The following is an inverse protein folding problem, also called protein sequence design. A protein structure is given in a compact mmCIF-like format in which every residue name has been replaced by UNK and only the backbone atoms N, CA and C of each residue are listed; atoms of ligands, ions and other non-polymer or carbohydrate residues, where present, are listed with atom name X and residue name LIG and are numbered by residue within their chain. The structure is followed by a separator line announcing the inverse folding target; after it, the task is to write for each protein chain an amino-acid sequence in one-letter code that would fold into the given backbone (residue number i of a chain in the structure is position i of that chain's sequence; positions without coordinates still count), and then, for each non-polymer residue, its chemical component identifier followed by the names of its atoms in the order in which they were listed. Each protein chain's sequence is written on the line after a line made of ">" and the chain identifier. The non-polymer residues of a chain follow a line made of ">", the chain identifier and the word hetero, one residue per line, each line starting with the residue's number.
data_IF_891594173886
#
_entry.id   IF_891594173886
#
_cell.length_a   1.000
_cell.length_b   1.000
_cell.length_c   1.000
_cell.angle_alpha   90.00
_cell.angle_beta   90.00
_cell.angle_gamma   90.00
#
_symmetry.space_group_name_H-M   'P 1'
#
loop_
_entity.id
_entity.type
_entity.pdbx_description
1 polymer ?
#
# COMPACT_ATOMS: atom_id res chain seq x y z
N UNK A 1 8.18 -15.32 -14.96
CA UNK A 1 7.80 -14.00 -15.17
C UNK A 1 8.80 -13.35 -16.58
N UNK A 2 8.32 -12.62 -17.56
CA UNK A 2 8.98 -11.94 -18.26
C UNK A 2 8.44 -10.17 -18.35
N UNK A 3 9.61 -9.70 -18.58
CA UNK A 3 9.95 -8.12 -18.33
C UNK A 3 9.56 -7.32 -19.42
N UNK A 4 8.91 -6.30 -19.94
CA UNK A 4 8.41 -5.47 -19.05
C UNK A 4 6.87 -6.13 -19.30
N UNK A 5 6.31 -6.92 -19.76
CA UNK A 5 5.38 -7.23 -19.76
C UNK A 5 4.36 -7.67 -18.54
N UNK A 6 5.02 -8.56 -17.62
CA UNK A 6 4.64 -8.59 -16.44
C UNK A 6 4.15 -7.21 -15.67
N UNK A 7 4.73 -6.32 -15.67
CA UNK A 7 4.58 -4.93 -15.04
C UNK A 7 3.18 -4.11 -15.82
N UNK A 8 2.59 -4.94 -16.27
CA UNK A 8 1.11 -4.16 -16.71
C UNK A 8 -0.05 -5.29 -16.17
N UNK A 9 -0.93 -4.52 -16.10
CA UNK A 9 -2.58 -5.50 -15.51
C UNK A 9 -2.66 -6.82 -16.52
N UNK A 10 -2.90 -7.90 -15.46
CA UNK A 10 -3.29 -8.93 -16.11
C UNK A 10 -4.73 -9.62 -15.80
N UNK A 11 -5.25 -10.26 -16.80
CA UNK A 11 -6.72 -10.93 -16.47
C UNK A 11 -6.72 -11.53 -15.75
N UNK A 12 -7.18 -11.35 -14.59
CA UNK A 12 -7.08 -11.53 -12.70
C UNK A 12 -8.22 -11.32 -12.31
N UNK A 13 -8.69 -12.21 -11.23
CA UNK A 13 -9.62 -11.48 -10.35
C UNK A 13 -9.25 -10.60 -9.33
N UNK A 14 -8.34 -10.20 -8.97
CA UNK A 14 -7.58 -9.37 -7.93
C UNK A 14 -5.86 -9.44 -8.77
N UNK A 15 -5.66 -7.95 -8.42
CA UNK A 15 -4.32 -7.27 -8.81
C UNK A 15 -4.00 -6.18 -7.97
N UNK A 16 -2.72 -5.89 -7.67
CA UNK A 16 -2.06 -4.47 -6.93
C UNK A 16 -1.22 -4.48 -7.44
N UNK A 17 -0.88 -2.94 -7.54
CA UNK A 17 0.37 -2.46 -7.46
C UNK A 17 0.60 -1.68 -5.73
N UNK A 18 1.72 -2.28 -4.88
CA UNK A 18 1.56 -1.88 -3.91
C UNK A 18 3.00 -1.51 -3.33
N UNK A 19 2.82 0.03 -3.35
CA UNK A 19 4.27 0.77 -3.09
C UNK A 19 3.99 1.27 -1.30
N UNK A 20 5.75 1.10 -0.84
CA UNK A 20 5.22 1.68 0.30
C UNK A 20 7.21 2.21 0.69
N UNK A 21 7.36 3.07 1.57
CA UNK A 21 8.62 3.62 1.77
C UNK A 21 9.10 4.83 2.49
N UNK A 22 10.18 4.94 2.98
CA UNK A 22 10.69 5.69 4.02
C UNK A 22 11.45 7.26 3.44
N UNK A 23 10.93 8.44 3.66
CA UNK A 23 11.41 9.79 3.11
C UNK A 23 12.11 10.21 4.02
N UNK A 24 13.29 11.64 3.38
CA UNK A 24 13.59 12.49 4.60
C UNK A 24 13.81 13.73 3.45
N UNK A 25 13.41 14.73 4.28
CA UNK A 25 14.26 16.07 3.58
C UNK A 25 15.25 16.44 3.93
N UNK A 26 15.81 17.66 3.37
CA UNK A 26 17.21 18.50 3.78
C UNK A 26 17.30 18.58 5.48
N UNK A 27 15.91 18.50 5.76
CA UNK A 27 16.72 18.98 7.42
C UNK A 27 16.72 17.79 8.59
N UNK A 28 16.26 16.81 7.52
CA UNK A 28 16.23 15.12 8.28
C UNK A 28 15.28 14.84 8.98
N UNK A 29 13.63 16.12 8.60
CA UNK A 29 12.47 15.37 8.73
C UNK A 29 12.16 13.95 7.90
N UNK A 30 11.55 13.17 8.91
CA UNK A 30 11.36 12.14 8.58
C UNK A 30 9.65 11.74 7.96
N UNK A 31 9.71 10.94 7.01
CA UNK A 31 8.02 10.56 6.24
C UNK A 31 8.08 9.11 5.97
N UNK A 32 7.12 8.45 5.93
CA UNK A 32 6.95 7.29 5.56
C UNK A 32 5.62 7.25 4.12
N UNK A 33 5.65 6.94 3.47
CA UNK A 33 4.11 6.80 2.62
C UNK A 33 4.24 5.32 2.42
N UNK A 34 2.70 5.35 1.87
CA UNK A 34 2.32 3.72 0.89
C UNK A 34 0.95 4.27 -0.04
N UNK A 35 1.21 3.49 -1.11
CA UNK A 35 0.07 4.06 -2.23
C UNK A 35 -0.24 2.60 -2.85
N UNK A 36 -1.31 2.03 -2.59
CA UNK A 36 -1.58 1.15 -3.49
C UNK A 36 -2.84 1.39 -4.72
N UNK A 37 -2.78 0.61 -5.65
CA UNK A 37 -3.80 0.88 -6.67
C UNK A 37 -4.03 -0.80 -6.74
N UNK A 38 -5.39 -0.94 -6.86
CA UNK A 38 -6.24 -2.26 -6.99
C UNK A 38 -6.85 -2.29 -8.07
N UNK A 39 -6.92 -3.53 -8.89
CA UNK A 39 -7.74 -3.98 -9.99
C UNK A 39 -8.54 -5.32 -9.36
N UNK A 40 -10.01 -5.55 -9.57
CA UNK A 40 -10.44 -6.56 -8.87
C UNK A 40 -11.90 -6.86 -10.06
N UNK A 41 -12.20 -7.75 -10.06
CA UNK A 41 -13.57 -8.76 -10.68
C UNK A 41 -14.98 -8.71 -9.42
N UNK A 42 -15.21 -7.41 -8.90
CA UNK A 42 -16.45 -7.45 -8.15
C UNK A 42 -17.18 -8.92 -7.55
N UNK A 43 -17.69 -9.04 -8.50
CA UNK A 43 -18.43 -10.45 -9.06
C UNK A 43 -17.75 -11.67 -8.46
N UNK A 44 -16.23 -11.52 -8.43
CA UNK A 44 -15.55 -13.00 -7.95
C UNK A 44 -14.71 -13.00 -6.69
N UNK A 45 -14.53 -11.40 -6.06
CA UNK A 45 -14.30 -11.07 -4.61
C UNK A 45 -15.19 -11.03 -3.88
N UNK A 46 -14.56 -11.03 -2.72
CA UNK A 46 -15.48 -10.97 -1.39
C UNK A 46 -16.08 -9.32 -0.78
N UNK A 47 -14.79 -7.95 -1.78
CA UNK A 47 -14.58 -7.06 -1.46
C UNK A 47 -15.71 -5.94 -1.49
N UNK A 48 -16.50 -5.75 0.10
CA UNK A 48 -17.76 -5.43 0.14
C UNK A 48 -17.69 -3.71 -0.54
N UNK A 49 -16.89 -3.18 -0.37
CA UNK A 49 -17.38 -2.14 -1.12
C UNK A 49 -17.40 -1.84 -2.42
N UNK A 50 -17.10 -2.69 -3.33
CA UNK A 50 -17.58 -2.90 -4.65
C UNK A 50 -17.97 -4.01 -5.14
N UNK A 51 -18.05 -5.04 -4.17
CA UNK A 51 -19.54 -6.25 -4.24
C UNK A 51 -20.40 -6.15 -5.64
N UNK A 52 -21.35 -4.91 -5.38
CA UNK A 52 -22.31 -4.23 -5.90
C UNK A 52 -22.37 -3.93 -6.99
N UNK A 53 -20.72 -3.90 -7.59
CA UNK A 53 -20.85 -2.54 -8.63
C UNK A 53 -21.15 -3.75 -9.99
N UNK A 54 -22.15 -3.25 -10.90
CA UNK A 54 -21.92 -4.44 -12.37
C UNK A 54 -21.09 -4.08 -13.08
N UNK A 55 -20.10 -3.99 -13.23
CA UNK A 55 -18.47 -4.25 -13.77
C UNK A 55 -18.34 -5.19 -14.27
N UNK A 56 -17.18 -5.87 -14.73
CA UNK A 56 -16.43 -6.70 -14.95
C UNK A 56 -15.14 -6.69 -13.91
N UNK A 57 -14.78 -5.16 -14.09
CA UNK A 57 -13.74 -4.98 -13.83
C UNK A 57 -13.37 -3.58 -13.49
N UNK A 58 -13.03 -3.27 -12.10
CA UNK A 58 -13.21 -2.13 -10.96
C UNK A 58 -11.41 -1.91 -10.45
N UNK A 59 -11.47 -0.33 -10.17
CA UNK A 59 -10.32 -0.03 -9.59
C UNK A 59 -10.45 0.99 -8.64
N UNK A 60 -9.94 0.58 -7.02
CA UNK A 60 -9.81 0.92 -6.24
C UNK A 60 -8.58 1.65 -5.53
N UNK A 61 -8.51 2.98 -4.83
CA UNK A 61 -6.78 3.03 -4.78
C UNK A 61 -7.06 3.49 -3.08
N UNK A 62 -5.78 3.47 -2.25
CA UNK A 62 -5.89 3.92 -0.81
C UNK A 62 -4.19 4.84 -0.93
N UNK A 63 -4.00 5.67 -0.13
CA UNK A 63 -3.07 6.10 0.17
C UNK A 63 -2.77 6.62 1.31
N UNK A 64 -1.13 6.65 1.73
CA UNK A 64 -0.84 7.13 3.42
C UNK A 64 0.36 8.26 3.77
N UNK A 65 0.03 8.93 3.53
CA UNK A 65 1.31 9.83 3.67
C UNK A 65 1.24 9.94 5.29
N UNK A 66 2.44 9.37 6.05
CA UNK A 66 3.23 9.97 7.63
C UNK A 66 4.25 11.04 7.56
N UNK A 67 3.66 12.28 8.60
CA UNK A 67 5.38 12.79 8.62
C UNK A 67 5.52 12.03 10.28
N UNK A 68 6.35 11.76 10.21
CA UNK A 68 6.97 10.44 11.36
C UNK A 68 7.22 11.81 12.25
N UNK A 69 8.21 12.72 12.23
CA UNK A 69 8.62 14.34 12.96
C UNK A 69 7.57 14.87 13.67
N UNK A 70 6.36 15.13 13.33
CA UNK A 70 5.50 15.88 14.08
C UNK A 70 4.02 14.97 14.17
N UNK A 71 4.30 13.67 13.87
CA UNK A 71 3.52 12.41 14.21
C UNK A 71 2.08 12.90 13.44
N UNK A 72 1.79 13.21 12.21
CA UNK A 72 0.72 13.93 11.51
C UNK A 72 0.51 12.85 10.40
N UNK A 73 -0.61 12.43 10.14
CA UNK A 73 -0.65 10.71 9.19
C UNK A 73 -2.15 12.02 8.22
N UNK A 74 -2.17 11.19 6.81
CA UNK A 74 -2.83 11.61 5.90
C UNK A 74 -3.79 10.50 5.33
N UNK A 75 -4.36 9.72 4.97
CA UNK A 75 -4.92 8.88 4.42
C UNK A 75 -6.10 9.30 3.87
N UNK A 76 -5.85 8.38 2.37
CA UNK A 76 -6.86 9.09 0.94
C UNK A 76 -7.16 7.92 0.51
N UNK A 77 -8.82 7.03 0.69
CA UNK A 77 -9.39 6.17 0.07
C UNK A 77 -10.08 6.75 -1.28
N UNK A 78 -9.93 5.98 -2.21
CA UNK A 78 -10.84 5.46 -3.17
C UNK A 78 -11.16 4.49 -3.45
N UNK A 79 -12.54 4.06 -3.31
CA UNK A 79 -13.28 3.00 -2.87
C UNK A 79 -13.64 2.67 -4.52
N UNK A 80 -13.66 3.91 -5.60
CA UNK A 80 -13.76 3.28 -6.86
C UNK A 80 -12.91 4.75 -7.80
N UNK A 81 -11.72 4.19 -8.59
CA UNK A 81 -11.06 4.93 -9.20
C UNK A 81 -11.54 4.72 -10.63
N UNK A 82 -11.56 5.67 -11.49
CA UNK A 82 -11.76 5.65 -12.99
C UNK A 82 -10.43 6.18 -13.78
N UNK A 83 -9.96 5.09 -14.72
CA UNK A 83 -9.09 5.12 -15.35
C UNK A 83 -9.45 6.55 -16.69
N UNK A 84 -8.54 7.08 -17.14
CA UNK A 84 -8.08 7.66 -18.43
C UNK A 84 -8.16 6.81 -19.96
N UNK A 85 -8.89 7.37 -21.03
CA UNK A 85 -9.13 6.86 -22.16
C UNK A 85 -7.50 6.78 -22.82
N UNK A 86 -6.75 6.99 -22.28
CA UNK A 86 -5.05 7.04 -22.88
C UNK A 86 -4.05 5.70 -21.91
N UNK A 87 -5.52 5.11 -20.62
CA UNK A 87 -4.68 4.66 -19.56
C UNK A 87 -3.89 2.67 -20.75
N UNK A 88 -3.47 2.49 -20.16
CA UNK A 88 -3.09 1.18 -20.63
C UNK A 88 -3.27 0.96 -22.35
N UNK A 89 -2.46 1.87 -22.93
CA UNK A 89 -2.42 2.17 -24.67
C UNK A 89 -1.03 2.54 -24.87
N UNK A 90 -0.13 2.54 -23.85
CA UNK A 90 1.35 2.78 -24.31
C UNK A 90 2.07 1.67 -23.94
N UNK A 91 3.30 1.43 -24.83
CA UNK A 91 4.34 0.67 -24.63
C UNK A 91 5.05 0.25 -22.88
N UNK A 92 5.02 1.11 -22.41
CA UNK A 92 5.40 1.04 -20.92
C UNK A 92 3.93 0.74 -20.10
N UNK A 93 3.69 0.76 -19.11
CA UNK A 93 2.90 1.05 -18.20
C UNK A 93 2.54 2.10 -18.01
N UNK A 94 1.36 2.70 -17.93
CA UNK A 94 0.73 3.89 -17.84
C UNK A 94 -0.50 3.72 -17.45
N UNK A 95 -0.82 4.33 -16.47
CA UNK A 95 -2.11 4.64 -15.70
C UNK A 95 -2.25 5.57 -15.24
N UNK A 96 -3.16 6.69 -15.64
CA UNK A 96 -4.04 8.07 -14.93
C UNK A 96 -5.13 7.34 -14.66
N UNK A 97 -5.68 8.14 -13.35
CA UNK A 97 -6.67 7.68 -12.99
C UNK A 97 -6.94 8.93 -12.03
N UNK A 98 -8.75 9.19 -11.59
CA UNK A 98 -9.38 10.05 -10.90
C UNK A 98 -10.08 9.40 -9.79
N UNK A 99 -10.08 9.47 -8.43
CA UNK A 99 -11.23 9.48 -7.43
C UNK A 99 -12.74 10.47 -8.11
N UNK A 100 -13.53 9.73 -8.60
CA UNK A 100 -14.82 10.55 -8.36
C UNK A 100 -15.23 11.27 -7.51
N UNK A 101 -14.96 10.85 -6.32
CA UNK A 101 -15.50 11.77 -4.79
C UNK A 101 -14.74 12.06 -4.49
N UNK A 102 -13.48 13.04 -4.53
CA UNK A 102 -12.41 13.48 -4.18
C UNK A 102 -12.34 15.10 -5.07
N UNK A 103 -13.02 14.66 -6.17
CA UNK A 103 -12.73 15.63 -7.31
C UNK A 103 -12.01 15.47 -8.27
N UNK A 104 -11.24 16.37 -9.24
CA UNK A 104 -10.38 15.81 -10.60
C UNK A 104 -9.00 15.99 -9.86
N UNK A 105 -8.56 14.57 -9.11
CA UNK A 105 -6.85 14.61 -8.80
C UNK A 105 -6.44 13.71 -9.45
N UNK A 106 -5.31 13.89 -10.48
CA UNK A 106 -5.23 13.07 -11.55
C UNK A 106 -4.12 12.38 -11.07
N UNK A 107 -4.03 10.98 -11.25
CA UNK A 107 -3.13 10.26 -10.49
C UNK A 107 -2.61 9.84 -11.37
N UNK A 108 -1.39 9.44 -11.34
CA UNK A 108 -0.56 8.82 -12.15
C UNK A 108 0.16 7.60 -11.83
N UNK A 109 0.14 6.21 -12.04
CA UNK A 109 1.71 5.44 -11.92
C UNK A 109 1.33 4.89 -13.37
N UNK A 110 3.03 5.34 -13.69
CA UNK A 110 3.67 5.82 -15.02
C UNK A 110 5.21 4.63 -14.63
N UNK A 111 5.65 3.70 -15.52
CA UNK A 111 6.54 2.85 -15.73
C UNK A 111 7.48 2.84 -17.03
N UNK A 112 8.78 2.89 -17.05
CA UNK A 112 9.63 3.55 -18.36
C UNK A 112 10.34 2.39 -19.05
N UNK A 113 9.41 0.94 -18.28
CA UNK A 113 10.50 -0.70 -18.98
C UNK A 113 11.94 -0.80 -17.73
N UNK A 114 12.50 -0.36 -17.20
CA UNK A 114 13.68 -0.20 -16.40
C UNK A 114 13.23 -0.33 -14.86
N UNK A 115 11.92 -0.39 -14.83
CA UNK A 115 11.74 -0.52 -12.91
C UNK A 115 11.75 1.13 -12.57
N UNK A 116 12.18 2.03 -13.43
CA UNK A 116 11.54 3.14 -12.85
C UNK A 116 10.02 3.77 -12.94
N UNK A 117 9.54 4.18 -11.60
CA UNK A 117 8.11 4.46 -11.66
C UNK A 117 8.17 6.36 -11.62
N UNK A 118 6.74 6.71 -11.97
CA UNK A 118 6.47 7.97 -11.47
C UNK A 118 5.48 7.56 -10.89
N UNK A 119 5.46 7.91 -9.35
CA UNK A 119 4.13 7.66 -8.45
C UNK A 119 3.48 9.34 -8.26
N UNK A 120 2.13 9.73 -8.60
CA UNK A 120 1.78 11.33 -8.09
C UNK A 120 0.26 10.42 -7.89
N UNK A 121 0.05 10.97 -6.58
CA UNK A 121 -1.53 11.97 -5.90
C UNK A 121 -1.38 12.94 -5.44
N UNK A 122 -2.50 13.13 -4.56
CA UNK A 122 -2.71 14.55 -4.05
C UNK A 122 -1.36 14.69 -3.10
N UNK A 123 -0.57 13.93 -2.69
CA UNK A 123 0.41 13.58 -1.45
C UNK A 123 1.88 13.67 -2.13
N UNK A 124 1.69 12.97 -2.72
CA UNK A 124 3.03 12.35 -3.46
C UNK A 124 3.29 12.81 -5.44
N UNK A 125 4.34 13.22 -5.21
CA UNK A 125 4.80 13.40 -7.03
C UNK A 125 6.84 12.59 -6.44
N UNK A 126 6.56 11.57 -6.82
CA UNK A 126 7.80 10.43 -6.87
C UNK A 126 8.06 9.92 -7.84
N UNK A 127 9.60 9.94 -8.14
CA UNK A 127 10.49 9.65 -9.32
C UNK A 127 11.30 7.90 -8.26
N UNK A 128 10.76 6.73 -8.63
CA UNK A 128 11.06 5.88 -7.49
C UNK A 128 11.35 4.75 -8.30
N UNK A 129 12.93 4.35 -8.51
CA UNK A 129 13.52 3.02 -9.15
C UNK A 129 14.13 2.19 -8.70
N UNK A 130 14.46 1.18 -8.87
CA UNK A 130 14.73 -0.01 -8.45
C UNK A 130 16.37 -0.12 -8.75
N UNK A 131 16.75 -0.53 -7.66
CA UNK A 131 18.31 -0.92 -7.53
C UNK A 131 18.66 -2.08 -7.44
N UNK A 132 17.67 -3.07 -6.99
CA UNK A 132 18.13 -4.33 -7.21
C UNK A 132 17.13 -5.25 -8.65
N UNK A 133 17.21 -6.33 -9.09
CA UNK A 133 16.57 -6.69 -9.83
C UNK A 133 14.95 -7.57 -8.66
N UNK A 134 14.13 -7.83 -9.86
CA UNK A 134 12.76 -8.30 -9.26
C UNK A 134 13.22 -9.33 -8.57
N UNK A 135 13.07 -9.63 -6.88
CA UNK A 135 12.25 -11.08 -6.06
C UNK A 135 11.59 -11.30 -6.54
N UNK A 136 12.04 -12.82 -7.88
CA UNK A 136 11.01 -13.75 -7.94
C UNK A 136 10.41 -14.07 -6.94
N UNK A 137 9.34 -14.22 -6.21
CA UNK A 137 8.47 -14.90 -4.98
C UNK A 137 8.89 -17.03 -5.48
N UNK A 138 9.13 -17.18 -4.42
CA UNK A 138 9.22 -19.00 -4.97
C UNK A 138 10.00 -19.03 -5.68
N UNK A 139 10.91 -18.62 -6.20
CA UNK A 139 12.37 -18.48 -7.47
C UNK A 139 11.26 -18.48 -8.87
N UNK A 140 10.31 -18.94 -9.07
CA UNK A 140 9.39 -18.73 -10.18
C UNK A 140 8.36 -17.46 -10.51
N UNK A 141 8.02 -16.90 -9.36
CA UNK A 141 7.48 -15.35 -9.35
C UNK A 141 5.57 -15.84 -9.61
N UNK A 142 5.61 -17.03 -8.40
CA UNK A 142 4.12 -17.85 -8.42
C UNK A 142 4.43 -18.69 -6.92
N UNK A 143 3.32 -18.20 -6.24
CA UNK A 143 2.58 -19.66 -5.51
C UNK A 143 1.37 -20.33 -6.23
N UNK A 144 1.36 -21.39 -5.75
CA UNK A 144 0.13 -22.52 -5.98
C UNK A 144 -0.76 -22.46 -5.24
N UNK A 145 -1.45 -22.15 -5.11
CA UNK A 145 -3.09 -22.27 -4.20
C UNK A 145 -4.29 -22.93 -4.40
N UNK A 146 -4.64 -23.70 -4.07
CA UNK A 146 -6.34 -24.32 -4.63
C UNK A 146 -5.52 -24.78 -6.19
N UNK A 147 -4.89 -24.88 -6.51
CA UNK A 147 -4.24 -25.59 -7.78
C UNK A 147 -4.39 -24.81 -8.82
N UNK A 148 -4.15 -22.99 -8.26
CA UNK A 148 -4.15 -21.78 -9.10
C UNK A 148 -3.02 -21.31 -9.17
N UNK A 149 -2.01 -20.51 -9.86
CA UNK A 149 -1.41 -19.39 -9.71
C UNK A 149 -1.37 -18.29 -9.53
N UNK A 150 -1.06 -17.56 -8.04
CA UNK A 150 -0.81 -16.33 -7.56
C UNK A 150 0.55 -15.90 -7.52
N UNK A 151 0.70 -15.07 -8.63
CA UNK A 151 1.69 -14.65 -9.41
C UNK A 151 2.14 -13.32 -8.28
N UNK A 152 3.45 -13.19 -8.23
CA UNK A 152 3.88 -12.12 -7.40
C UNK A 152 5.06 -11.86 -7.66
N UNK A 153 5.66 -10.87 -7.25
CA UNK A 153 7.28 -10.33 -7.13
C UNK A 153 7.10 -8.80 -6.46
N UNK A 154 8.43 -8.24 -5.98
CA UNK A 154 8.78 -8.01 -5.40
C UNK A 154 10.06 -6.99 -6.10
N UNK A 155 10.16 -5.52 -6.03
CA UNK A 155 11.02 -4.58 -6.14
C UNK A 155 11.25 -4.32 -4.35
N UNK A 156 12.72 -4.73 -3.73
CA UNK A 156 12.90 -5.30 -2.35
C UNK A 156 13.18 -3.85 -1.97
N UNK A 157 14.06 -3.17 -2.97
CA UNK A 157 14.76 -1.73 -2.84
C UNK A 157 14.97 -0.73 -3.93
N UNK A 158 14.30 0.22 -3.09
CA UNK A 158 14.41 1.24 -4.33
C UNK A 158 14.60 3.02 -4.02
N UNK A 159 15.38 3.36 -4.97
CA UNK A 159 15.44 5.00 -4.36
C UNK A 159 14.72 6.28 -4.90
N UNK A 160 14.14 6.48 -4.19
CA UNK A 160 13.36 7.70 -4.47
C UNK A 160 13.75 8.88 -4.16
N UNK A 161 13.38 9.83 -5.37
CA UNK A 161 13.74 11.11 -5.02
C UNK A 161 11.92 12.04 -6.03
N UNK A 162 11.68 13.16 -5.35
CA UNK A 162 10.38 14.02 -5.89
C UNK A 162 9.80 14.79 -4.70
N UNK A 163 8.88 15.17 -4.97
CA UNK A 163 8.04 15.46 -3.17
C UNK A 163 6.82 15.28 -3.08
N UNK A 164 6.74 15.52 -1.52
CA UNK A 164 5.38 15.17 -0.48
C UNK A 164 4.87 16.90 -0.48
N UNK A 165 3.44 16.40 -0.73
CA UNK A 165 2.86 17.87 -0.23
C UNK A 165 1.69 17.30 1.04
N UNK A 166 2.45 18.43 1.82
CA UNK A 166 1.61 18.47 3.15
C UNK A 166 0.57 19.79 3.16
N UNK A 167 -0.41 19.44 3.14
CA UNK A 167 -1.37 20.61 2.63
C UNK A 167 -0.69 21.52 1.28
N UNK A 168 -0.75 22.38 1.63
CA UNK A 168 -0.30 24.30 0.76
C UNK A 168 1.22 23.63 0.67
N UNK A 169 2.00 23.05 1.76
CA UNK A 169 3.31 23.04 1.34
C UNK A 169 3.81 21.46 0.48
N UNK A 170 4.70 22.20 -0.40
CA UNK A 170 5.61 20.88 -1.24
C UNK A 170 6.98 20.85 -0.47
N UNK A 171 6.95 19.87 -0.14
CA UNK A 171 8.87 19.18 0.50
C UNK A 171 9.69 18.52 -0.65
N UNK A 172 10.69 19.28 -0.80
CA UNK A 172 11.52 18.04 -1.17
C UNK A 172 11.96 16.99 -0.77
N UNK A 173 12.25 15.59 -1.32
CA UNK A 173 12.66 14.25 -0.58
C UNK A 173 13.54 13.27 -1.10
N UNK A 174 13.78 12.53 -0.15
CA UNK A 174 14.71 11.56 -0.48
C UNK A 174 14.27 10.66 -0.21
N UNK A 175 14.72 9.13 -0.31
CA UNK A 175 14.59 7.89 0.57
C UNK A 175 14.61 6.64 -0.20
N UNK A 176 13.83 5.29 0.46
CA UNK A 176 14.00 4.37 -0.21
C UNK A 176 12.34 3.78 0.22
N UNK A 177 11.96 2.81 -1.35
CA UNK A 177 10.96 2.90 -1.41
C UNK A 177 11.21 1.24 -1.70
N UNK A 178 9.39 0.26 -1.49
CA UNK A 178 9.50 -1.20 -1.97
C UNK A 178 8.34 -1.17 -2.80
N UNK A 179 8.51 -1.95 -3.69
CA UNK A 179 7.11 -2.46 -4.26
C UNK A 179 6.61 -3.83 -4.42
N UNK A 180 5.47 -3.98 -4.61
CA UNK A 180 5.19 -5.19 -5.09
C UNK A 180 3.92 -5.73 -5.55
N UNK A 181 3.91 -6.31 -6.37
CA UNK A 181 3.03 -6.67 -7.90
C UNK A 181 2.40 -8.25 -7.27
N UNK A 182 1.22 -8.45 -7.62
CA UNK A 182 0.55 -9.77 -7.09
C UNK A 182 -0.54 -9.49 -7.95
N UNK A 183 -1.29 -10.57 -8.99
CA UNK A 183 -2.16 -10.85 -9.31
C UNK A 183 -2.82 -12.64 -9.00
N UNK A 184 -3.97 -12.90 -9.07
CA UNK A 184 -4.43 -14.30 -9.69
C UNK A 184 -5.93 -14.32 -9.93
N UNK A 185 -6.21 -15.43 -10.30
CA UNK A 185 -7.65 -15.88 -10.74
C UNK A 185 -8.69 -16.28 -9.27
N UNK A 186 -7.80 -16.00 -8.02
CA UNK A 186 -8.52 -16.28 -6.76
C UNK A 186 -8.67 -15.19 -6.48
N UNK A 187 -9.92 -15.26 -5.28
CA UNK A 187 -9.68 -13.85 -4.35
C UNK A 187 -8.85 -14.25 -2.87
N UNK A 188 -8.36 -13.23 -2.63
CA UNK A 188 -7.35 -13.86 -1.49
C UNK A 188 -7.73 -13.69 -0.35
N UNK A 189 -7.13 -14.29 0.29
CA UNK A 189 -7.29 -14.70 1.84
C UNK A 189 -7.84 -13.35 2.86
N UNK A 190 -8.74 -13.88 3.75
CA UNK A 190 -9.36 -12.73 4.79
C UNK A 190 -8.16 -12.24 6.03
N UNK A 191 -7.26 -13.31 6.17
CA UNK A 191 -6.26 -12.59 7.17
C UNK A 191 -5.03 -12.31 7.17
N UNK A 192 -4.12 -11.74 6.80
CA UNK A 192 -2.44 -12.39 6.82
C UNK A 192 -1.95 -11.19 7.86
N UNK A 193 -0.86 -11.84 7.81
CA UNK A 193 0.04 -10.88 8.56
C UNK A 193 1.23 -10.31 7.08
N UNK A 194 1.96 -9.40 7.37
CA UNK A 194 2.71 -9.05 5.76
C UNK A 194 4.25 -8.27 6.14
N UNK A 195 5.03 -8.03 5.77
CA UNK A 195 6.15 -7.54 6.47
C UNK A 195 7.36 -7.17 4.91
N UNK A 196 7.75 -5.91 4.51
CA UNK A 196 8.73 -5.64 3.60
C UNK A 196 9.21 -5.50 5.27
N UNK A 197 10.81 -5.76 5.06
CA UNK A 197 11.75 -5.16 6.03
C UNK A 197 13.51 -4.91 4.62
N UNK A 198 13.82 -3.43 4.81
CA UNK A 198 15.06 -3.23 4.50
C UNK A 198 16.17 -3.13 5.23
N UNK A 199 17.35 -3.82 5.46
CA UNK A 199 18.35 -3.50 6.59
C UNK A 199 19.53 -3.15 5.20
N UNK A 200 20.35 -2.51 6.64
CA UNK A 200 21.13 -1.69 6.72
C UNK A 200 22.39 -2.37 6.04
N UNK A 201 22.66 -3.54 6.22
CA UNK A 201 23.38 -4.53 5.43
C UNK A 201 22.75 -4.37 3.51
N UNK A 202 22.05 -3.85 3.23
CA UNK A 202 21.35 -4.23 2.22
C UNK A 202 20.92 -5.89 1.99
N UNK A 203 20.04 -6.46 2.85
CA UNK A 203 19.53 -7.63 2.92
C UNK A 203 18.15 -6.76 2.94
N UNK A 204 17.37 -7.54 2.20
CA UNK A 204 15.75 -7.36 2.24
C UNK A 204 14.86 -8.49 2.44
N UNK A 205 13.92 -8.42 3.05
CA UNK A 205 12.94 -9.92 3.83
C UNK A 205 11.26 -8.88 3.01
N UNK A 206 10.76 -10.05 2.23
CA UNK A 206 8.67 -9.79 2.51
C UNK A 206 8.91 -11.49 3.14
N UNK A 207 7.78 -11.20 4.35
CA UNK A 207 7.07 -11.73 5.30
C UNK A 207 6.07 -11.70 4.65
N UNK A 208 5.32 -13.02 5.27
CA UNK A 208 3.98 -13.52 4.49
C UNK A 208 3.84 -14.56 5.46
N UNK A 209 2.17 -14.50 6.64
CA UNK A 209 1.58 -15.11 6.49
C UNK A 209 -0.02 -15.58 6.58
N UNK A 210 -0.24 -16.50 6.44
CA UNK A 210 -1.81 -16.10 6.30
C UNK A 210 -2.41 -17.60 7.12
N UNK A 211 -3.60 -17.05 7.69
CA UNK A 211 -4.55 -18.27 8.23
C UNK A 211 -4.12 -18.47 9.53
N UNK A 212 -3.04 -17.72 10.61
CA UNK A 212 -2.64 -17.95 11.68
C UNK A 212 -1.82 -19.91 11.52
N UNK A 213 -0.54 -19.13 10.38
CA UNK A 213 0.66 -20.01 10.13
C UNK A 213 0.29 -21.09 9.37
N UNK A 214 -0.83 -21.45 8.50
CA UNK A 214 -1.39 -22.62 8.03
C UNK A 214 -0.26 -22.24 6.56
N UNK A 215 -0.25 -21.20 5.93
CA UNK A 215 1.01 -20.58 5.46
C UNK A 215 2.04 -19.55 5.95
N UNK A 216 3.02 -20.25 5.79
CA UNK A 216 3.73 -19.20 6.07
C UNK A 216 5.16 -19.16 5.48
N UNK A 217 5.91 -17.89 4.99
CA UNK A 217 6.84 -17.51 4.21
C UNK A 217 7.76 -16.69 3.91
N UNK A 218 8.69 -16.66 3.78
CA UNK A 218 9.70 -15.59 3.80
C UNK A 218 10.52 -15.23 2.54
N UNK A 219 10.38 -14.23 1.78
CA UNK A 219 11.73 -14.39 0.91
C UNK A 219 12.73 -13.41 1.14
N UNK A 220 13.65 -13.63 0.56
CA UNK A 220 15.38 -12.72 1.05
C UNK A 220 15.57 -12.39 -0.42
N UNK A 221 16.09 -11.26 -0.41
CA UNK A 221 17.22 -10.70 -1.42
C UNK A 221 18.64 -9.77 -0.78
N UNK A 222 19.47 -10.81 -0.68
CA UNK A 222 20.66 -10.58 -0.30
C UNK A 222 21.00 -9.55 -0.95
N UNK A 223 22.42 -9.04 -0.56
CA UNK A 223 23.42 -7.67 -1.10
C UNK A 223 23.71 -7.88 -2.67
N UNK A 224 24.61 -9.19 -2.64
CA UNK A 224 24.82 -10.32 -3.79
C UNK A 224 23.40 -10.19 -5.10
N UNK A 225 22.07 -9.73 -4.68
CA UNK A 225 21.25 -10.02 -5.47
C UNK A 225 20.34 -11.21 -5.52
N UNK A 226 21.30 -12.74 -5.17
CA UNK A 226 20.65 -13.52 -4.57
C UNK A 226 19.45 -13.71 -3.79
N UNK A 227 18.47 -14.57 -4.54
CA UNK A 227 17.11 -14.73 -4.02
C UNK A 227 17.51 -16.14 -2.92
N UNK A 228 16.83 -16.35 -1.67
CA UNK A 228 16.62 -17.13 -1.03
C UNK A 228 15.38 -17.13 -0.01
N UNK A 229 15.14 -18.29 0.16
CA UNK A 229 13.31 -18.59 0.60
C UNK A 229 13.23 -19.32 2.09
N UNK A 230 11.96 -19.24 2.10
CA UNK A 230 12.12 -19.53 3.72
C UNK A 230 10.92 -20.42 4.16
N UNK A 231 10.34 -21.11 5.03
CA UNK A 231 8.73 -21.46 5.61
C UNK A 231 9.35 -21.76 6.99
N UNK A 232 10.50 -22.05 7.57
CA UNK A 232 10.40 -22.13 9.03
C UNK A 232 9.72 -20.74 10.08
N UNK A 233 8.93 -19.40 9.20
CA UNK A 233 8.94 -18.64 9.93
C UNK A 233 8.01 -18.69 11.33
N UNK A 234 8.36 -18.09 12.37
CA UNK A 234 8.10 -18.03 13.53
C UNK A 234 7.88 -16.25 13.97
N UNK A 235 6.76 -15.73 13.91
CA UNK A 235 6.03 -14.55 14.20
C UNK A 235 6.10 -14.96 16.14
N UNK A 236 5.95 -14.06 16.85
CA UNK A 236 5.47 -13.49 18.42
C UNK A 236 4.95 -11.82 18.79
N UNK A 237 4.41 -11.99 18.62
CA UNK A 237 3.77 -10.49 18.70
C UNK A 237 3.73 -10.03 20.48
N UNK A 238 4.37 -9.27 20.49
CA UNK A 238 5.20 -8.04 22.02
C UNK A 238 4.36 -7.22 22.48
N UNK A 239 3.53 -6.27 21.88
CA UNK A 239 3.02 -5.35 21.89
C UNK A 239 1.30 -5.31 21.26
N UNK A 240 0.69 -4.08 21.88
CA UNK A 240 -0.76 -4.49 20.76
C UNK A 240 -0.77 -3.19 21.06
N UNK A 241 -1.49 -2.39 20.24
CA UNK A 241 -2.24 -0.95 20.04
C UNK A 241 -4.11 -1.76 20.39
N UNK A 242 -4.42 -0.84 21.04
CA UNK A 242 -6.37 -0.45 20.58
C UNK A 242 -6.39 0.74 20.00
N UNK A 243 -7.32 0.11 18.26
CA UNK A 243 -8.18 1.41 18.02
C UNK A 243 -9.11 2.20 19.09
N UNK A 244 -8.83 3.76 19.06
CA UNK A 244 -9.83 3.96 19.74
C UNK A 244 -11.25 4.38 18.89
N UNK A 245 -11.30 4.02 17.91
CA UNK A 245 -12.47 3.97 16.54
C UNK A 245 -13.16 2.92 16.87
N UNK A 246 -12.22 2.01 15.78
CA UNK A 246 -13.05 0.67 16.20
C UNK A 246 -12.90 -0.54 17.24
N UNK A 247 -12.02 -0.30 18.00
CA UNK A 247 -11.79 -0.82 19.31
C UNK A 247 -11.07 -2.27 19.04
N UNK A 248 -10.71 -2.78 18.09
CA UNK A 248 -10.10 -3.39 17.31
C UNK A 248 -7.95 -3.48 17.77
N UNK A 249 -7.54 -4.61 18.64
CA UNK A 249 -6.61 -4.65 19.16
C UNK A 249 -5.73 -5.15 17.78
N UNK A 250 -4.45 -4.33 17.79
CA UNK A 250 -3.68 -4.97 16.47
C UNK A 250 -2.23 -5.29 17.68
N UNK A 251 -1.92 -6.37 16.90
CA UNK A 251 0.02 -6.25 17.56
C UNK A 251 0.49 -5.35 16.16
N UNK A 252 1.72 -4.59 17.21
CA UNK A 252 2.27 -3.69 16.45
C UNK A 252 4.24 -3.74 16.91
N UNK A 253 3.94 -4.59 17.54
CA UNK A 253 5.40 -5.05 17.55
C UNK A 253 5.76 -6.42 17.54
N UNK A 254 6.99 -7.43 17.16
CA UNK A 254 7.05 -8.34 16.37
C UNK A 254 8.28 -8.78 16.84
N UNK A 255 8.39 -10.11 17.38
CA UNK A 255 9.28 -11.22 17.38
C UNK A 255 9.96 -12.08 16.28
N UNK A 256 10.40 -11.72 15.10
CA UNK A 256 10.11 -12.45 14.02
C UNK A 256 11.56 -13.18 13.83
N UNK A 257 11.74 -14.43 13.55
CA UNK A 257 12.57 -16.20 13.73
C UNK A 257 12.58 -17.01 12.32
N UNK A 258 13.64 -16.62 11.83
CA UNK A 258 14.14 -17.98 10.51
C UNK A 258 14.84 -18.70 11.28
N UNK A 259 14.86 -19.64 11.58
CA UNK A 259 16.04 -20.68 11.99
C UNK A 259 16.61 -21.25 10.85
N UNK A 260 16.60 -21.31 10.11
CA UNK A 260 17.19 -21.77 8.99
C UNK A 260 17.74 -20.97 8.17
N UNK A 261 18.06 -20.11 8.52
CA UNK A 261 18.66 -18.44 7.86
C UNK A 261 19.32 -17.95 9.15
N UNK A 262 19.32 -18.52 10.23
CA UNK A 262 19.99 -17.69 11.65
C UNK A 262 19.29 -16.12 11.33
N UNK A 263 17.96 -16.15 11.32
CA UNK A 263 17.04 -14.56 11.64
C UNK A 263 17.08 -14.18 12.49
N UNK A 264 17.01 -13.32 13.38
CA UNK A 264 16.33 -13.40 14.59
C UNK A 264 16.05 -11.73 14.80
N UNK A 265 15.07 -11.36 14.30
CA UNK A 265 14.18 -9.70 13.80
C UNK A 265 13.59 -8.89 15.20
N UNK A 266 13.92 -8.00 16.18
CA UNK A 266 12.72 -7.10 16.67
C UNK A 266 11.52 -6.12 16.31
N UNK A 267 10.77 -6.44 15.63
CA UNK A 267 9.75 -4.82 14.72
C UNK A 267 8.98 -4.58 15.56
N UNK A 268 9.19 -2.65 15.42
CA UNK A 268 7.58 -2.09 16.08
C UNK A 268 7.44 -1.22 15.36
N UNK A 269 6.20 -0.66 15.04
CA UNK A 269 4.94 0.37 14.36
C UNK A 269 6.01 1.85 15.20
N UNK A 270 6.52 2.47 14.07
CA UNK A 270 7.32 3.72 14.55
C UNK A 270 5.72 4.64 15.28
N UNK A 271 4.63 4.70 14.87
CA UNK A 271 3.63 5.08 15.25
C UNK A 271 2.56 4.28 15.95
N UNK A 272 1.75 4.12 16.89
CA UNK A 272 0.29 3.23 17.33
C UNK A 272 -0.35 3.20 16.32
N UNK A 273 -0.84 4.58 15.64
CA UNK A 273 -2.39 4.85 15.35
C UNK A 273 -2.47 5.01 13.58
N UNK A 274 -2.20 3.56 12.78
CA UNK A 274 -1.90 3.87 11.77
C UNK A 274 -3.19 2.67 10.96
N UNK A 275 -4.15 2.39 12.11
CA UNK A 275 -5.58 1.46 10.92
C UNK A 275 -6.19 2.52 9.93
N UNK A 276 -6.31 1.41 8.83
CA UNK A 276 -6.65 1.68 7.73
C UNK A 276 -8.29 1.93 8.13
N UNK A 277 -8.87 2.50 8.24
CA UNK A 277 -10.63 2.06 8.12
C UNK A 277 -11.48 2.26 6.73
N UNK A 278 -11.28 0.84 6.40
CA UNK A 278 -11.78 0.45 4.75
C UNK A 278 -12.91 -0.31 4.89
N UNK A 279 -13.99 -0.06 5.02
CA UNK A 279 -15.58 -0.82 4.86
C UNK A 279 -15.58 -1.48 5.79
N UNK A 280 -15.48 -2.71 5.40
CA UNK A 280 -15.63 -4.12 6.06
C UNK A 280 -14.36 -4.96 6.37
N UNK A 281 -13.24 -4.18 5.92
CA UNK A 281 -11.95 -4.64 6.11
C UNK A 281 -11.32 -3.80 6.65
N UNK A 282 -11.35 -3.61 8.15
CA UNK A 282 -10.39 -2.93 8.79
C UNK A 282 -9.12 -3.35 8.54
N UNK A 283 -7.99 -2.63 8.73
CA UNK A 283 -6.54 -3.42 8.50
C UNK A 283 -5.39 -2.48 9.77
N UNK A 284 -4.47 -2.45 10.19
CA UNK A 284 -3.18 -1.87 10.32
C UNK A 284 -2.20 -1.84 9.19
N UNK A 285 -1.63 -1.20 8.62
CA UNK A 285 -0.58 -0.81 7.97
C UNK A 285 -0.04 0.46 8.10
N UNK A 286 1.29 0.18 8.57
CA UNK A 286 2.31 1.71 8.75
C UNK A 286 3.58 1.12 8.84
N UNK A 287 4.59 2.41 9.07
CA UNK A 287 6.06 1.81 8.79
C UNK A 287 6.76 1.42 10.45
N UNK A 288 7.77 0.40 10.58
CA UNK A 288 7.99 0.04 11.07
C UNK A 288 9.63 0.47 11.29
N UNK A 289 9.98 -0.16 12.68
CA UNK A 289 11.70 0.20 12.38
C UNK A 289 11.80 -1.64 12.98
N UNK A 290 12.84 -1.54 12.79
CA UNK A 290 13.44 -3.09 12.69
C UNK A 290 15.60 -2.98 13.61
N UNK A 291 15.42 -3.73 14.28
CA UNK A 291 16.75 -4.41 14.61
C UNK A 291 16.71 -5.93 15.11
N UNK A 292 18.09 -6.55 15.12
CA UNK A 292 18.13 -7.56 15.37
C UNK A 292 19.49 -8.54 14.44
N UNK A 293 19.72 -9.72 14.38
CA UNK A 293 20.81 -10.14 13.96
C UNK A 293 20.06 -11.20 12.50
N UNK A 294 21.17 -11.18 11.88
CA UNK A 294 21.78 -12.37 10.91
C UNK A 294 23.02 -13.23 10.76
N UNK A 295 22.91 -14.16 11.33
CA UNK A 295 23.67 -15.20 11.61
C UNK A 295 24.56 -14.33 13.19
N UNK A 296 25.68 -13.75 12.58
CA UNK A 296 26.30 -13.11 13.85
C UNK A 296 26.11 -11.37 13.49
N UNK A 297 25.57 -10.82 12.71
CA UNK A 297 25.73 -9.68 12.41
C UNK A 297 24.52 -9.29 13.07
N UNK A 298 24.75 -7.66 13.78
CA UNK A 298 23.52 -7.14 14.26
C UNK A 298 23.49 -6.30 12.66
N UNK A 299 22.27 -6.19 12.63
CA UNK A 299 21.16 -5.50 11.36
C UNK A 299 20.32 -4.56 12.61
N UNK A 300 20.46 -3.34 11.73
CA UNK A 300 19.15 -2.17 11.83
C UNK A 300 18.70 -2.04 10.20
N UNK A 301 17.11 -1.51 10.10
CA UNK A 301 16.37 -0.96 9.03
C UNK A 301 15.33 -0.70 9.34
N UNK A 302 14.76 -0.27 7.90
CA UNK A 302 12.93 0.39 8.62
C UNK A 302 12.03 -0.99 7.51
N UNK A 303 11.19 -0.58 7.13
CA UNK A 303 10.25 -1.38 6.36
C UNK A 303 8.67 -0.92 7.03
N UNK A 304 7.87 -1.68 6.46
CA UNK A 304 5.86 -1.98 6.76
C UNK A 304 5.89 -3.02 7.47
N UNK A 305 4.90 -2.74 7.63
CA UNK A 305 3.95 -4.18 8.23
C UNK A 305 2.23 -3.69 7.93
N UNK A 306 1.52 -4.75 7.30
CA UNK A 306 0.37 -4.94 7.42
C UNK A 306 -0.45 -6.09 8.05
N UNK A 307 -1.44 -5.79 9.22
CA UNK A 307 -1.88 -6.75 9.73
C UNK A 307 -3.35 -6.62 9.59
N UNK A 308 -4.00 -7.64 8.50
CA UNK A 308 -5.47 -7.83 8.56
C UNK A 308 -6.37 -9.14 8.75
N UNK A 309 -7.18 -8.51 9.39
CA UNK A 309 -8.06 -9.43 9.92
C UNK A 309 -8.41 -9.44 11.07
N UNK A 310 -8.05 -8.78 12.07
CA UNK A 310 -8.79 -8.46 13.66
C UNK A 310 -9.25 -7.85 13.58
N UNK A 311 -10.53 -8.68 14.71
CA UNK A 311 -12.10 -8.56 14.65
C UNK A 311 -12.50 -7.18 15.10
N UNK A 312 -12.96 -6.37 14.80
CA UNK A 312 -13.91 -4.64 15.31
C UNK A 312 -14.61 -5.40 16.79
N UNK A 313 -14.04 -4.53 17.69
CA UNK A 313 -15.22 -5.15 18.72
C UNK A 313 -15.95 -4.14 19.32
N UNK A 314 -16.39 -2.91 17.74
CA UNK A 314 -17.54 -2.01 18.30
C UNK A 314 -18.52 -2.26 17.50
N UNK A 315 -19.93 -1.86 17.28
CA UNK A 315 -21.10 -2.00 16.60
C UNK A 315 -21.01 -1.22 15.20
N UNK A 316 -21.34 -2.25 14.26
CA UNK A 316 -21.47 -1.51 12.68
C UNK A 316 -21.86 0.60 12.81
N UNK A 317 -22.80 0.65 14.23
CA UNK A 317 -23.06 1.73 13.99
C UNK A 317 -21.59 2.98 14.45
N UNK A 318 -21.34 2.72 15.07
CA UNK A 318 -20.08 3.39 15.56
C UNK A 318 -18.81 3.92 14.49
N UNK A 319 -18.81 2.92 13.40
CA UNK A 319 -17.62 2.78 11.96
C UNK A 319 -18.99 3.25 10.97
N UNK A 320 -20.07 3.75 11.48
CA UNK A 320 -20.67 4.36 10.18
C UNK A 320 -21.08 5.77 10.61
N UNK A 321 -20.93 6.14 11.77
CA UNK A 321 -20.55 7.46 11.88
C UNK A 321 -19.45 8.03 11.91
N UNK A 322 -18.31 7.37 12.19
CA UNK A 322 -17.25 8.28 11.62
C UNK A 322 -17.15 8.37 10.24
N UNK A 323 -17.48 7.21 9.29
CA UNK A 323 -17.78 7.48 7.90
C UNK A 323 -18.60 8.09 7.05
N UNK A 324 -19.50 9.00 8.36
CA UNK A 324 -20.10 9.90 7.68
C UNK A 324 -19.55 11.42 7.94
N UNK A 325 -18.89 11.27 9.23
CA UNK A 325 -17.71 12.80 9.28
C UNK A 325 -17.49 13.28 7.88
N UNK A 326 -16.40 12.00 7.64
CA UNK A 326 -15.72 12.10 6.59
C UNK A 326 -16.27 11.65 5.30
N UNK A 327 -17.35 11.52 4.89
CA UNK A 327 -18.29 11.50 3.71
C UNK A 327 -19.32 12.75 4.10
N UNK A 328 -19.71 13.30 4.94
CA UNK A 328 -20.37 14.58 5.09
C UNK A 328 -19.40 15.69 4.92
N UNK A 329 -17.98 15.64 5.17
CA UNK A 329 -17.14 17.09 4.46
C UNK A 329 -17.08 16.32 3.54
N UNK A 330 -16.84 15.58 2.48
CA UNK A 330 -16.86 15.16 1.01
C UNK A 330 -18.28 15.62 0.02
N UNK A 331 -19.02 15.58 0.71
CA UNK A 331 -20.30 15.25 0.14
C UNK A 331 -20.87 17.26 0.44
N UNK A 332 -20.78 17.83 1.18
CA UNK A 332 -20.81 19.29 1.61
C UNK A 332 -20.09 20.01 1.20
N UNK A 333 -18.40 19.50 0.82
CA UNK A 333 -17.65 20.34 -0.45
C UNK A 333 -18.17 20.19 -2.03
N UNK A 334 -18.56 18.60 -2.04
CA UNK A 334 -19.72 18.53 -3.58
C UNK A 334 -20.14 19.80 -3.70
N UNK A 335 -21.43 19.66 -2.44
CA UNK A 335 -22.31 20.58 -2.35
C UNK A 335 -21.83 22.44 -2.67
N UNK A 336 -21.01 22.71 -1.81
CA UNK A 336 -20.47 23.68 -1.97
C UNK A 336 -19.91 24.03 -3.32
N UNK A 337 -19.96 23.03 -3.90
CA UNK A 337 -18.24 23.61 -5.34
C UNK A 337 -19.96 23.78 -6.44
N UNK A 338 -20.86 23.11 -6.48
CA UNK A 338 -22.20 22.93 -7.10
C UNK A 338 -22.95 24.37 -7.03
N UNK A 339 -23.40 24.26 -5.92
CA UNK A 339 -23.60 25.83 -5.54
C UNK A 339 -22.71 27.20 -5.79
N UNK A 340 -21.51 27.19 -5.42
CA UNK A 340 -21.34 28.05 -6.20
C UNK A 340 -20.81 28.28 -7.76
N UNK A 341 -20.50 26.98 -8.26
CA UNK A 341 -20.91 26.86 -9.94
C UNK A 341 -22.36 27.24 -10.22
N UNK A 342 -23.31 27.25 -9.45
CA UNK A 342 -24.51 27.61 -9.80
C UNK A 342 -24.93 29.20 -9.45
N UNK A 343 -23.78 29.14 -8.86
CA UNK A 343 -24.22 31.11 -8.30
C UNK A 343 -23.39 31.91 -9.21
N UNK A 344 -21.96 31.41 -9.55
CA UNK A 344 -21.17 32.02 -10.74
C UNK A 344 -22.19 32.16 -12.12
N UNK A 345 -22.63 31.16 -12.61
CA UNK A 345 -23.92 31.28 -13.71
C UNK A 345 -24.40 31.80 -13.93
N UNK A 346 -25.07 32.00 -12.60
CA UNK A 346 -26.55 33.12 -12.43
C UNK A 346 -25.68 34.25 -12.32
N UNK A 347 -24.87 34.75 -11.98
CA UNK A 347 -24.06 35.84 -11.75
C UNK A 347 -23.55 36.59 -13.35
N UNK A 348 -23.14 35.53 -14.03
CA UNK A 348 -22.47 35.81 -15.25
C UNK A 348 -24.02 36.29 -16.38
N UNK A 349 -25.15 35.80 -16.17
CA UNK A 349 -26.29 35.35 -17.04
C UNK A 349 -26.95 37.43 -16.25
N UNK A 350 -26.73 37.36 -15.33
CA UNK A 350 -26.98 38.53 -15.16
C UNK A 350 -26.73 39.62 -15.58
N UNK A 351 -25.24 39.60 -15.88
CA UNK A 351 -24.70 41.10 -15.59
C UNK A 351 -24.28 41.25 -17.52
N UNK A 352 -25.18 40.42 -18.30
CA UNK A 352 -25.09 40.21 -19.82
C UNK A 352 -26.32 40.91 -20.41
N UNK A 353 -27.00 41.71 -19.54
CA UNK A 353 -27.98 42.16 -19.29
C UNK A 353 -27.89 43.34 -19.69
#
# INVERSE_FOLDING_TARGET
>A
MQFPKDSFPHKSVIEWWYFNGHLFDKNKNKYAFMNCLFKADPKKTDISIIKNIPLKEVYFSHSLLLDITNKKRIVNLSPISILSKDSLKQENLFINYINPLSGYINNELIEDGKFRYKLKNENLDLLISAIKKPLLHNGKGYFVVKNKKVFYYSLTKMAVNGKIHLGKKSIEVSGEAWMDHEWSTIAGEKKWKWFSIQLDNNCELMIQEYNNFENSYVGIMHQNQKAEFAHDLILSAKKTWKSPITKTEYPISWKIIVPSKKIELDVEAILPNQEIIFGSMNYWEGPIKVKGIIGSLNVKGNGFMEIVGENPKNSKLSMYNYNLTKKGKVLFKIAKREANKIFKDFISKYHAR
#
